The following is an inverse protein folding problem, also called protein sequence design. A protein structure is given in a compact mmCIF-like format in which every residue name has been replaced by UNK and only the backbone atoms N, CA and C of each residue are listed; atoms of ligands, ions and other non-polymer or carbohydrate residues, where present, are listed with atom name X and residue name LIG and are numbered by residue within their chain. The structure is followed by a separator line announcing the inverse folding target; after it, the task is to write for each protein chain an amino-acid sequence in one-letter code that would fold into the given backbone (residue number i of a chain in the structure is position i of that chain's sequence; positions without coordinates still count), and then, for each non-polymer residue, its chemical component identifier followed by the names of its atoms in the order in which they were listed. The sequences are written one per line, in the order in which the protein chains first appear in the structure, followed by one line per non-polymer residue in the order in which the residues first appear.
data_IF_340866090272
#
_entry.id   IF_340866090272
#
_cell.length_a   1.000
_cell.length_b   1.000
_cell.length_c   1.000
_cell.angle_alpha   90.00
_cell.angle_beta   90.00
_cell.angle_gamma   90.00
#
_symmetry.space_group_name_H-M   'P 1'
#
loop_
_entity.id
_entity.type
_entity.pdbx_description
1 polymer ?
#
# COMPACT_ATOMS: atom_id res chain seq x y z
N UNK A 1 -17.23 15.75 0.99
CA UNK A 1 -16.54 15.45 1.60
C UNK A 1 -15.88 14.44 2.37
N UNK A 2 -14.57 14.30 2.11
CA UNK A 2 -14.14 12.72 2.96
C UNK A 2 -14.44 12.81 4.71
N UNK A 3 -14.90 11.97 5.64
CA UNK A 3 -14.60 11.59 6.74
C UNK A 3 -13.39 10.92 7.29
N UNK A 4 -12.04 11.80 7.42
CA UNK A 4 -11.34 11.06 8.19
C UNK A 4 -11.30 11.13 9.37
N UNK A 5 -11.28 9.65 10.55
CA UNK A 5 -11.20 9.77 11.05
C UNK A 5 -10.70 10.62 12.56
N UNK A 6 -11.03 10.69 13.46
CA UNK A 6 -9.70 12.03 14.89
C UNK A 6 -8.61 11.24 14.80
N UNK A 7 -9.04 9.77 15.36
CA UNK A 7 -7.57 9.23 15.44
C UNK A 7 -7.26 8.23 14.31
N UNK A 8 -5.64 7.95 14.10
CA UNK A 8 -5.17 7.52 13.11
C UNK A 8 -5.35 5.79 12.71
N UNK A 9 -5.87 5.60 14.23
CA UNK A 9 -6.09 3.53 14.26
C UNK A 9 -7.47 4.03 15.02
N UNK A 10 -8.41 2.93 14.82
CA UNK A 10 -9.87 2.43 15.49
C UNK A 10 -9.75 2.26 16.80
N UNK A 11 -10.10 2.78 17.70
CA UNK A 11 -10.02 2.41 19.06
C UNK A 11 -11.66 1.29 19.36
N UNK A 12 -11.40 0.25 20.18
CA UNK A 12 -12.38 -0.50 20.09
C UNK A 12 -12.31 -1.04 22.11
N UNK A 13 -13.16 -0.83 22.50
CA UNK A 13 -13.29 -1.41 23.95
C UNK A 13 -13.25 -2.57 24.28
N UNK A 14 -12.25 -3.48 25.05
CA UNK A 14 -12.41 -4.95 25.14
C UNK A 14 -13.31 -4.97 26.17
N UNK A 15 -14.30 -5.83 26.17
CA UNK A 15 -14.91 -6.32 27.78
C UNK A 15 -13.48 -7.48 28.32
N UNK A 16 -13.70 -7.26 29.90
CA UNK A 16 -13.25 -8.29 30.56
C UNK A 16 -13.39 -9.80 29.95
N UNK A 17 -14.50 -9.85 29.54
CA UNK A 17 -15.41 -11.36 29.02
C UNK A 17 -14.96 -11.94 27.34
N UNK A 18 -14.27 -11.31 27.02
CA UNK A 18 -13.58 -11.24 25.46
C UNK A 18 -12.74 -12.41 26.25
N UNK A 19 -13.49 -13.78 24.49
CA UNK A 19 -12.57 -14.97 24.79
C UNK A 19 -11.08 -14.36 24.87
N UNK A 20 -10.43 -13.51 24.07
CA UNK A 20 -8.84 -13.42 24.26
C UNK A 20 -8.34 -13.11 25.60
N UNK A 21 -8.71 -11.90 26.20
CA UNK A 21 -8.71 -11.71 27.61
C UNK A 21 -8.92 -13.07 28.61
N UNK A 22 -10.22 -13.54 28.57
CA UNK A 22 -10.17 -14.83 29.02
C UNK A 22 -8.89 -15.82 29.16
N UNK A 23 -9.10 -16.15 28.24
CA UNK A 23 -7.59 -17.11 27.60
C UNK A 23 -6.31 -16.52 28.52
N UNK A 24 -6.13 -15.09 28.24
CA UNK A 24 -4.78 -14.38 28.75
C UNK A 24 -4.65 -14.80 30.09
N UNK A 25 -5.45 -14.46 30.52
CA UNK A 25 -5.76 -14.33 32.36
C UNK A 25 -5.75 -15.90 32.98
N UNK A 26 -5.94 -16.82 32.37
CA UNK A 26 -6.45 -18.24 32.38
C UNK A 26 -4.77 -18.39 33.14
N UNK A 27 -4.67 -19.49 34.20
CA UNK A 27 -3.73 -20.09 34.72
C UNK A 27 -3.32 -21.12 33.62
N UNK A 28 -1.84 -20.93 33.59
CA UNK A 28 -1.30 -21.86 32.31
C UNK A 28 0.07 -22.62 32.53
N UNK A 29 -0.08 -24.05 32.66
CA UNK A 29 0.79 -24.87 32.49
C UNK A 29 2.18 -24.14 31.89
N UNK A 30 3.33 -23.96 32.50
CA UNK A 30 4.72 -23.82 31.55
C UNK A 30 4.96 -24.06 30.21
N UNK A 31 4.55 -25.31 29.65
CA UNK A 31 4.63 -26.55 28.32
C UNK A 31 3.58 -26.08 27.86
N UNK A 32 2.72 -25.63 27.98
CA UNK A 32 1.27 -24.96 27.02
C UNK A 32 1.71 -24.22 26.22
N UNK A 33 0.93 -23.79 25.23
CA UNK A 33 1.43 -22.91 24.21
C UNK A 33 0.40 -21.50 24.64
N UNK A 34 1.47 -20.40 24.13
CA UNK A 34 1.09 -19.40 24.94
C UNK A 34 0.11 -18.36 24.50
N UNK A 35 -0.67 -17.90 25.39
CA UNK A 35 -2.29 -16.71 25.15
C UNK A 35 -2.19 -15.89 23.84
N UNK A 36 -0.86 -15.57 23.73
CA UNK A 36 -0.80 -14.63 22.50
C UNK A 36 -0.59 -14.62 21.03
N UNK A 37 -1.16 -16.33 21.16
CA UNK A 37 -1.52 -16.75 19.54
C UNK A 37 -0.14 -16.82 19.12
N UNK A 38 1.36 -16.51 19.23
CA UNK A 38 2.72 -16.57 18.79
C UNK A 38 2.96 -18.08 18.83
N UNK A 39 2.17 -19.33 19.18
CA UNK A 39 3.15 -20.69 19.12
C UNK A 39 3.89 -20.81 19.66
N UNK A 40 4.42 -20.30 20.02
CA UNK A 40 5.55 -20.55 21.26
C UNK A 40 4.82 -21.23 22.63
N UNK A 41 5.72 -21.94 23.44
CA UNK A 41 5.54 -22.66 24.51
C UNK A 41 5.34 -21.28 25.53
N UNK A 42 4.35 -21.10 26.65
CA UNK A 42 4.30 -20.22 27.84
C UNK A 42 5.81 -19.61 28.31
N UNK A 43 5.94 -20.75 28.97
CA UNK A 43 7.58 -20.61 29.41
C UNK A 43 8.81 -19.78 28.27
N UNK A 44 8.77 -19.81 27.10
CA UNK A 44 9.43 -18.99 26.19
C UNK A 44 8.72 -18.02 25.66
N UNK A 45 7.77 -17.60 26.57
CA UNK A 45 7.18 -16.75 25.58
C UNK A 45 6.85 -15.53 26.89
N UNK A 46 4.85 -15.30 27.21
CA UNK A 46 4.64 -14.63 28.39
C UNK A 46 4.98 -15.07 29.74
N UNK A 47 5.24 -16.01 30.09
CA UNK A 47 5.29 -16.39 31.24
C UNK A 47 6.32 -15.41 32.72
N UNK A 48 7.12 -14.98 31.56
CA UNK A 48 8.52 -13.89 32.64
C UNK A 48 8.48 -12.28 31.63
N UNK A 49 7.46 -12.08 30.81
CA UNK A 49 7.32 -11.42 30.42
C UNK A 49 7.89 -9.59 30.81
N UNK A 50 6.73 -9.62 31.65
CA UNK A 50 6.45 -8.47 32.58
C UNK A 50 7.95 -7.61 33.27
N UNK A 51 8.89 -8.73 33.38
CA UNK A 51 10.53 -8.99 34.33
C UNK A 51 11.16 -8.90 32.78
N UNK A 52 11.22 -8.50 31.81
CA UNK A 52 12.30 -8.41 30.54
C UNK A 52 12.10 -6.76 30.04
N UNK A 53 13.29 -6.38 30.05
CA UNK A 53 14.15 -5.82 29.20
C UNK A 53 13.23 -4.64 28.28
N UNK A 54 12.59 -4.00 28.11
CA UNK A 54 12.31 -3.11 26.72
C UNK A 54 13.56 -2.97 25.70
N UNK A 55 13.38 -3.32 24.65
CA UNK A 55 13.89 -2.77 23.42
C UNK A 55 13.96 -1.30 23.53
N UNK A 56 15.14 -0.76 23.39
CA UNK A 56 15.07 0.72 22.50
C UNK A 56 14.68 0.50 21.51
N UNK A 57 13.71 1.92 21.25
CA UNK A 57 12.68 2.04 19.76
C UNK A 57 13.59 2.09 18.58
N UNK A 58 15.28 2.64 18.48
CA UNK A 58 16.09 2.42 17.52
C UNK A 58 16.14 1.08 17.35
N UNK A 59 16.53 0.44 18.06
CA UNK A 59 16.47 -0.97 17.99
C UNK A 59 15.34 -2.04 17.07
N UNK A 60 14.41 -1.57 17.47
CA UNK A 60 12.89 -2.11 17.11
C UNK A 60 13.06 -1.50 16.08
N UNK A 61 12.99 -0.33 15.19
CA UNK A 61 13.28 0.04 13.82
C UNK A 61 14.11 -0.40 13.15
N UNK A 62 15.50 -0.55 13.77
CA UNK A 62 16.62 -1.28 12.39
C UNK A 62 16.31 -2.83 12.40
N UNK A 63 15.44 -3.33 13.18
CA UNK A 63 14.87 -4.97 13.66
C UNK A 63 13.65 -4.81 12.06
N UNK A 64 13.01 -4.43 12.39
CA UNK A 64 11.88 -3.95 11.70
C UNK A 64 12.67 -3.60 10.06
N UNK A 65 12.84 -2.65 9.78
CA UNK A 65 14.11 -2.35 8.42
C UNK A 65 13.85 -3.37 7.83
N UNK A 66 15.06 -4.63 8.70
CA UNK A 66 15.91 -5.85 8.48
C UNK A 66 14.26 -6.90 8.00
N UNK A 67 13.84 -6.89 8.20
CA UNK A 67 12.32 -7.65 7.90
C UNK A 67 11.37 -7.24 6.75
N UNK A 68 11.66 -6.23 6.75
CA UNK A 68 10.69 -5.02 5.53
C UNK A 68 11.64 -5.29 4.62
N UNK A 69 13.25 -5.36 4.23
CA UNK A 69 13.83 -5.55 3.12
C UNK A 69 14.34 -6.99 3.13
N UNK A 70 13.71 -7.71 3.77
CA UNK A 70 14.36 -9.34 3.04
C UNK A 70 13.78 -9.48 2.03
N UNK A 71 15.17 -10.06 1.13
CA UNK A 71 14.66 -10.95 -0.04
C UNK A 71 13.51 -11.69 -0.26
N UNK A 72 12.51 -11.88 -1.11
CA UNK A 72 11.40 -13.26 -0.89
C UNK A 72 11.64 -13.91 -2.61
N UNK A 73 12.87 -13.33 -3.45
CA UNK A 73 12.72 -14.32 -4.69
C UNK A 73 12.45 -12.91 -6.04
N UNK A 74 12.54 -14.10 -7.17
CA UNK A 74 12.02 -12.88 -8.08
C UNK A 74 10.29 -13.26 -8.52
N UNK A 75 9.72 -12.35 -8.70
CA UNK A 75 8.29 -12.50 -8.51
C UNK A 75 7.62 -12.76 -10.00
N UNK A 76 8.57 -13.04 -10.92
CA UNK A 76 8.68 -13.18 -12.70
C UNK A 76 7.79 -15.00 -12.45
N UNK A 77 6.28 -14.95 -13.52
CA UNK A 77 5.80 -16.26 -13.47
C UNK A 77 6.81 -17.30 -13.74
N UNK A 78 7.75 -17.00 -14.46
CA UNK A 78 8.56 -18.73 -14.91
C UNK A 78 9.96 -18.43 -13.77
N UNK A 79 9.97 -17.64 -12.78
CA UNK A 79 11.21 -17.58 -11.89
C UNK A 79 11.40 -19.04 -11.61
N UNK A 80 12.68 -19.33 -12.07
CA UNK A 80 13.24 -20.60 -11.46
C UNK A 80 14.96 -20.18 -10.82
N UNK A 81 15.36 -21.26 -10.30
CA UNK A 81 16.88 -21.45 -10.50
C UNK A 81 17.59 -21.89 -11.89
N UNK A 82 17.25 -21.91 -12.58
CA UNK A 82 17.32 -22.14 -14.25
C UNK A 82 17.09 -20.87 -14.73
N UNK A 83 15.49 -20.53 -14.62
CA UNK A 83 15.40 -19.14 -15.67
C UNK A 83 16.29 -17.78 -15.29
N UNK A 84 16.00 -17.40 -13.86
CA UNK A 84 16.67 -16.42 -13.29
C UNK A 84 18.28 -15.98 -13.22
N UNK A 85 18.44 -14.90 -13.94
CA UNK A 85 19.77 -14.74 -14.30
C UNK A 85 20.10 -13.14 -13.39
N UNK A 86 21.32 -12.89 -12.87
CA UNK A 86 21.74 -11.95 -12.14
C UNK A 86 21.26 -11.76 -10.94
N UNK A 87 21.23 -10.81 -9.83
CA UNK A 87 20.87 -10.76 -8.27
C UNK A 87 19.68 -10.08 -8.04
N UNK A 88 18.25 -10.52 -7.06
CA UNK A 88 17.62 -9.61 -7.18
C UNK A 88 17.94 -8.20 -6.89
N UNK A 89 17.05 -7.16 -7.69
CA UNK A 89 17.48 -5.79 -7.70
C UNK A 89 16.58 -5.30 -6.73
N UNK A 90 16.69 -3.73 -6.42
CA UNK A 90 15.23 -2.47 -6.25
C UNK A 90 14.88 -2.43 -7.50
N UNK A 91 13.51 -3.14 -7.54
CA UNK A 91 12.35 -3.07 -9.01
C UNK A 91 11.52 -1.67 -8.62
N UNK A 92 11.94 -1.16 -8.99
CA UNK A 92 10.96 0.61 -9.48
C UNK A 92 9.84 -0.06 -9.88
N UNK A 93 8.51 0.07 -8.84
CA UNK A 93 6.90 -0.43 -9.29
C UNK A 93 7.09 1.52 -10.22
N UNK A 94 6.98 2.57 -10.02
CA UNK A 94 7.08 3.65 -10.76
C UNK A 94 8.05 4.03 -11.63
N UNK A 95 8.01 4.36 -13.14
CA UNK A 95 9.05 3.91 -13.93
C UNK A 95 10.36 5.59 -13.72
N UNK A 96 11.57 4.51 -13.16
CA UNK A 96 12.77 6.10 -13.09
C UNK A 96 12.57 7.45 -14.14
N UNK A 97 13.06 6.43 -14.84
CA UNK A 97 13.11 7.29 -16.49
C UNK A 97 11.79 7.27 -17.47
N UNK A 98 11.12 8.23 -16.75
CA UNK A 98 9.71 8.39 -17.11
C UNK A 98 8.42 8.94 -15.87
N UNK A 99 8.01 8.45 -15.12
CA UNK A 99 7.11 9.64 -14.05
C UNK A 99 7.94 10.37 -13.35
N UNK A 100 8.66 9.40 -12.56
CA UNK A 100 9.86 9.78 -11.64
C UNK A 100 10.73 11.06 -12.12
N UNK A 101 11.23 10.74 -13.21
CA UNK A 101 12.06 11.85 -14.14
C UNK A 101 11.20 13.35 -14.19
N UNK A 102 9.66 13.34 -14.76
CA UNK A 102 9.51 14.39 -14.81
C UNK A 102 9.15 15.64 -13.63
N UNK A 103 8.83 14.74 -11.96
CA UNK A 103 9.07 15.09 -10.50
C UNK A 103 10.40 15.58 -10.10
N UNK A 104 11.60 15.07 -10.39
CA UNK A 104 12.58 14.98 -10.18
C UNK A 104 13.63 16.15 -9.55
N UNK A 105 13.66 16.82 -8.80
CA UNK A 105 14.26 17.88 -8.50
C UNK A 105 15.72 17.57 -8.67
N UNK A 106 16.55 19.06 -9.17
CA UNK A 106 18.02 18.96 -9.88
C UNK A 106 18.83 18.45 -8.57
N UNK A 107 18.76 18.05 -7.16
CA UNK A 107 19.32 17.16 -6.45
C UNK A 107 19.44 16.15 -6.47
N UNK A 108 18.02 15.63 -7.52
CA UNK A 108 17.98 13.77 -7.68
C UNK A 108 16.85 13.73 -6.59
N UNK A 109 16.05 14.19 -6.42
CA UNK A 109 15.24 13.76 -5.22
C UNK A 109 13.60 14.19 -5.30
N UNK A 110 13.02 13.40 -4.78
CA UNK A 110 11.38 13.50 -5.27
C UNK A 110 10.61 13.52 -3.26
N UNK A 111 9.51 14.50 -3.36
CA UNK A 111 9.40 14.38 -2.43
C UNK A 111 7.77 12.76 -2.15
N UNK A 112 7.64 12.52 -0.91
CA UNK A 112 6.47 11.30 -0.23
C UNK A 112 5.80 11.70 1.16
N UNK A 113 5.00 11.45 1.19
CA UNK A 113 4.61 11.55 2.86
C UNK A 113 5.64 10.16 3.68
N UNK A 114 6.10 10.98 4.64
CA UNK A 114 6.74 9.62 5.52
C UNK A 114 6.62 9.61 6.67
N UNK A 115 6.07 8.61 7.70
CA UNK A 115 6.01 8.64 8.85
C UNK A 115 7.12 8.71 9.55
N UNK A 116 7.19 9.90 10.86
CA UNK A 116 8.40 10.60 11.36
C UNK A 116 8.77 9.34 12.46
N UNK A 117 9.65 9.48 12.94
CA UNK A 117 10.24 8.71 14.21
C UNK A 117 9.70 9.67 15.21
N UNK A 118 9.83 10.90 15.12
CA UNK A 118 9.10 11.62 16.23
C UNK A 118 7.62 12.08 16.16
N UNK A 119 6.70 11.62 16.76
CA UNK A 119 5.09 11.70 16.49
C UNK A 119 4.53 10.77 16.06
N UNK A 120 4.96 10.13 15.27
CA UNK A 120 4.34 8.90 14.81
C UNK A 120 3.13 9.67 13.16
N UNK A 121 3.33 10.51 12.73
CA UNK A 121 2.71 11.04 11.92
C UNK A 121 3.25 11.54 10.47
N UNK A 122 2.39 11.52 10.00
CA UNK A 122 3.16 11.53 8.25
C UNK A 122 3.44 12.73 7.98
N UNK A 123 4.57 13.09 7.09
CA UNK A 123 5.51 14.19 7.13
C UNK A 123 5.86 14.43 5.45
N UNK A 124 5.79 15.25 4.64
CA UNK A 124 6.26 15.28 3.60
C UNK A 124 7.52 15.37 3.41
N UNK A 125 8.52 14.44 3.02
CA UNK A 125 9.87 14.17 3.30
C UNK A 125 10.40 13.89 1.92
N UNK A 126 11.58 14.52 1.41
CA UNK A 126 12.27 13.95 0.31
C UNK A 126 13.19 12.88 0.64
N UNK A 127 12.93 12.47 -0.76
CA UNK A 127 13.60 10.71 -0.85
C UNK A 127 14.85 11.16 -2.06
N UNK A 128 15.62 10.11 -2.40
CA UNK A 128 16.50 9.98 -3.49
C UNK A 128 15.30 9.02 -4.59
N UNK A 129 15.15 9.87 -5.44
CA UNK A 129 14.68 9.22 -6.74
C UNK A 129 14.88 7.35 -7.39
N UNK A 130 16.27 7.59 -7.08
CA UNK A 130 16.68 5.89 -6.76
C UNK A 130 16.22 5.04 -5.78
N UNK A 131 15.32 5.53 -4.54
CA UNK A 131 14.92 4.62 -3.43
C UNK A 131 13.73 4.95 -3.71
N UNK A 132 13.14 5.91 -4.30
CA UNK A 132 11.64 6.37 -4.59
C UNK A 132 11.02 5.28 -5.16
N UNK A 133 9.85 4.45 -4.67
CA UNK A 133 8.96 3.23 -5.88
C UNK A 133 9.44 1.80 -5.83
N UNK A 134 10.54 1.45 -5.02
CA UNK A 134 11.39 0.39 -5.26
C UNK A 134 11.03 -0.89 -4.00
N UNK A 135 10.76 -2.06 -4.81
CA UNK A 135 10.82 -2.97 -4.07
C UNK A 135 11.63 -4.13 -4.42
N UNK A 136 12.72 -4.94 -3.89
CA UNK A 136 13.02 -6.82 -4.23
C UNK A 136 12.41 -7.58 -4.65
N UNK A 137 11.66 -7.35 -5.88
CA UNK A 137 10.83 -8.12 -6.30
C UNK A 137 11.52 -8.86 -7.37
N UNK A 138 11.95 -8.87 -8.30
CA UNK A 138 12.79 -8.85 -9.87
C UNK A 138 14.36 -9.47 -9.64
N UNK A 139 14.73 -10.46 -10.64
CA UNK A 139 16.26 -10.31 -10.72
C UNK A 139 16.33 -9.56 -11.69
N UNK A 140 17.69 -8.83 -12.04
CA UNK A 140 17.56 -8.12 -13.39
C UNK A 140 17.47 -8.31 -14.39
N UNK A 141 17.33 -9.72 -15.08
CA UNK A 141 17.33 -10.40 -16.10
C UNK A 141 15.28 -10.28 -16.65
N UNK A 142 14.64 -10.44 -15.05
CA UNK A 142 13.23 -10.59 -15.49
C UNK A 142 12.77 -9.52 -15.10
N UNK A 143 13.43 -8.53 -14.65
CA UNK A 143 12.52 -6.86 -14.64
C UNK A 143 12.47 -6.20 -16.00
N UNK A 144 14.04 -6.26 -16.60
CA UNK A 144 14.36 -5.66 -18.11
C UNK A 144 13.55 -6.20 -19.00
N UNK A 145 13.25 -7.76 -18.83
CA UNK A 145 12.86 -8.17 -20.09
C UNK A 145 11.00 -8.29 -20.41
N UNK A 146 10.06 -8.76 -18.74
CA UNK A 146 8.94 -8.40 -18.64
C UNK A 146 8.40 -7.18 -18.98
N UNK A 147 9.05 -6.28 -17.98
CA UNK A 147 8.34 -4.54 -18.71
C UNK A 147 8.95 -3.94 -19.34
N UNK A 148 9.74 -4.54 -20.34
CA UNK A 148 10.61 -4.03 -21.57
C UNK A 148 8.99 -2.74 -22.06
N UNK A 149 7.89 -3.78 -22.50
CA UNK A 149 7.08 -2.78 -23.46
C UNK A 149 6.60 -2.07 -22.48
N UNK A 150 6.62 -1.49 -21.24
CA UNK A 150 6.43 -0.31 -20.00
C UNK A 150 7.26 0.25 -20.33
N UNK A 151 8.42 0.10 -20.22
CA UNK A 151 9.74 1.20 -19.82
C UNK A 151 10.60 1.38 -21.20
N UNK A 152 10.38 1.00 -22.22
CA UNK A 152 10.85 1.47 -23.45
C UNK A 152 10.45 1.96 -24.01
N UNK A 153 8.85 2.26 -24.53
CA UNK A 153 7.80 2.61 -25.16
C UNK A 153 7.26 3.65 -24.80
N UNK A 154 6.61 4.22 -25.26
CA UNK A 154 5.62 6.04 -24.81
C UNK A 154 4.31 4.50 -25.21
N UNK A 155 3.86 5.36 -23.54
CA UNK A 155 1.98 4.36 -23.46
C UNK A 155 1.34 5.20 -24.02
N UNK A 156 0.49 4.38 -25.05
CA UNK A 156 -0.81 4.78 -25.77
C UNK A 156 -1.78 4.43 -25.50
N UNK A 157 -2.37 3.60 -24.41
CA UNK A 157 -3.09 3.08 -23.76
C UNK A 157 -3.48 1.87 -24.38
N UNK A 158 -2.18 0.66 -25.21
CA UNK A 158 -1.90 -0.06 -24.92
C UNK A 158 -2.65 -1.51 -23.84
N UNK A 159 -3.48 -2.21 -24.01
CA UNK A 159 -3.82 -2.94 -23.16
C UNK A 159 -2.67 -3.39 -22.49
N UNK A 160 -1.76 -4.61 -23.31
CA UNK A 160 -1.07 -5.15 -22.52
C UNK A 160 -0.03 -4.42 -21.19
N UNK A 161 0.22 -2.94 -22.14
CA UNK A 161 0.81 -2.06 -21.34
C UNK A 161 -0.24 -1.88 -19.71
N UNK A 162 -1.21 -1.11 -20.03
CA UNK A 162 -2.19 -1.58 -19.00
C UNK A 162 -1.99 -2.43 -18.10
N UNK A 163 -2.00 -3.91 -17.99
CA UNK A 163 -1.77 -5.23 -17.33
C UNK A 163 -0.56 -5.00 -17.19
N UNK A 164 0.10 -4.50 -17.63
CA UNK A 164 1.96 -5.02 -16.86
C UNK A 164 2.31 -3.91 -15.81
N UNK A 165 1.80 -2.79 -15.86
CA UNK A 165 1.68 -2.07 -14.24
C UNK A 165 0.73 -2.52 -13.59
N UNK A 166 -0.41 -2.77 -13.68
CA UNK A 166 -1.26 -3.45 -12.73
C UNK A 166 -0.18 -4.94 -12.06
N UNK A 167 0.35 -6.22 -13.11
CA UNK A 167 1.13 -6.55 -12.48
C UNK A 167 2.55 -6.42 -11.56
N UNK A 168 3.31 -5.33 -12.27
CA UNK A 168 4.03 -4.84 -11.05
C UNK A 168 3.36 -4.00 -9.86
N UNK A 169 2.28 -3.42 -10.09
CA UNK A 169 2.10 -3.41 -8.28
C UNK A 169 1.67 -4.21 -7.48
N UNK A 170 0.85 -5.36 -8.28
CA UNK A 170 0.50 -6.59 -7.39
C UNK A 170 1.36 -7.39 -6.52
N UNK A 171 3.08 -6.88 -7.54
CA UNK A 171 3.84 -8.12 -7.31
C UNK A 171 4.78 -7.07 -5.50
N UNK A 172 4.51 -5.56 -5.96
CA UNK A 172 4.95 -4.49 -4.85
C UNK A 172 4.01 -5.02 -3.52
N UNK A 173 2.60 -4.74 -4.11
CA UNK A 173 1.67 -4.98 -2.51
C UNK A 173 2.23 -5.90 -1.80
N UNK A 174 2.08 -7.28 -2.57
CA UNK A 174 1.93 -8.68 -1.99
C UNK A 174 2.90 -8.36 -1.18
N UNK A 175 4.21 -7.87 -2.09
CA UNK A 175 5.92 -7.94 -0.87
C UNK A 175 5.59 -7.57 0.15
N UNK A 176 4.56 -6.03 0.25
CA UNK A 176 5.12 -5.03 1.17
C UNK A 176 4.30 -5.48 2.53
N UNK A 177 3.00 -6.26 2.09
CA UNK A 177 1.76 -7.49 2.64
C UNK A 177 2.48 -8.62 3.75
N UNK A 178 3.69 -9.09 2.77
CA UNK A 178 4.53 -9.96 3.56
C UNK A 178 5.36 -9.27 4.54
N UNK A 179 6.25 -8.61 4.33
CA UNK A 179 7.11 -7.83 4.96
C UNK A 179 5.88 -7.64 6.31
N UNK A 180 5.09 -7.30 6.09
CA UNK A 180 3.62 -5.75 7.22
C UNK A 180 3.55 -7.36 7.95
N UNK A 181 3.06 -8.29 7.75
CA UNK A 181 2.59 -9.84 8.66
C UNK A 181 4.11 -10.14 9.47
N UNK A 182 5.26 -10.34 8.29
CA UNK A 182 6.17 -10.55 9.38
C UNK A 182 7.07 -9.50 10.19
N UNK A 183 7.03 -8.16 9.62
CA UNK A 183 6.86 -7.34 11.25
C UNK A 183 6.05 -6.82 11.79
N UNK A 184 4.73 -7.72 11.98
CA UNK A 184 3.79 -7.52 13.50
C UNK A 184 4.14 -9.04 14.17
N UNK A 185 4.60 -9.98 13.33
CA UNK A 185 4.76 -11.36 14.11
C UNK A 185 6.23 -10.94 14.87
N UNK A 186 7.11 -9.88 14.60
CA UNK A 186 8.37 -9.57 15.22
C UNK A 186 7.87 -8.82 16.52
N UNK A 187 6.99 -7.65 16.01
CA UNK A 187 6.40 -7.04 17.23
C UNK A 187 5.61 -7.82 17.92
N UNK A 188 4.96 -8.90 17.77
CA UNK A 188 4.25 -9.36 18.82
C UNK A 188 5.56 -10.19 20.07
N UNK A 189 6.40 -10.64 19.27
CA UNK A 189 6.86 -11.40 20.28
C UNK A 189 8.17 -10.03 21.35
N UNK A 190 8.39 -8.57 20.81
CA UNK A 190 9.20 -7.54 21.13
C UNK A 190 8.33 -6.43 21.90
N UNK A 191 7.26 -5.66 21.32
CA UNK A 191 6.83 -4.31 21.54
C UNK A 191 6.19 -4.32 23.33
N UNK A 192 5.73 -5.54 23.59
CA UNK A 192 5.40 -5.71 24.95
C UNK A 192 5.95 -6.18 26.41
N UNK A 193 7.45 -6.28 25.75
CA UNK A 193 8.40 -6.32 26.72
C UNK A 193 8.39 -5.32 28.07
N UNK A 194 8.56 -5.99 29.50
CA UNK A 194 8.70 -4.97 30.80
C UNK A 194 7.06 -4.30 30.82
N UNK A 195 6.40 -4.71 30.01
CA UNK A 195 4.61 -4.17 30.26
C UNK A 195 4.10 -4.84 31.53
N UNK A 196 2.97 -4.43 32.37
CA UNK A 196 1.82 -4.88 32.95
C UNK A 196 1.25 -6.08 32.18
N UNK A 197 0.84 -6.68 32.45
CA UNK A 197 -0.24 -8.22 31.89
C UNK A 197 -1.37 -6.85 30.90
N UNK A 198 -2.20 -5.71 31.50
CA UNK A 198 -2.94 -5.69 30.84
C UNK A 198 -2.73 -4.89 29.87
N UNK A 199 -1.63 -4.23 29.79
CA UNK A 199 -0.83 -3.68 28.51
C UNK A 199 -0.18 -4.66 27.81
N UNK A 200 0.35 -5.87 28.03
CA UNK A 200 0.01 -6.93 27.27
C UNK A 200 -0.93 -7.25 26.40
N UNK A 201 -2.16 -7.41 26.98
CA UNK A 201 -3.00 -8.40 26.44
C UNK A 201 -3.91 -7.36 25.02
N UNK A 202 -3.66 -5.87 25.87
CA UNK A 202 -4.18 -4.92 24.51
C UNK A 202 -3.19 -5.30 23.62
N UNK A 203 -1.81 -5.21 23.50
CA UNK A 203 -1.15 -5.05 22.53
C UNK A 203 -1.09 -6.08 21.86
N UNK A 204 -1.43 -7.01 22.55
CA UNK A 204 -1.27 -8.78 21.66
C UNK A 204 -2.44 -8.96 21.01
N UNK A 205 -3.69 -8.63 21.74
CA UNK A 205 -5.28 -8.57 20.91
C UNK A 205 -5.21 -7.56 19.83
N UNK A 206 -4.78 -6.26 19.60
CA UNK A 206 -4.31 -5.75 19.00
C UNK A 206 -3.56 -6.12 17.11
N UNK A 207 -2.31 -6.53 17.79
CA UNK A 207 -1.38 -7.27 17.01
C UNK A 207 -2.09 -8.64 16.33
N UNK A 208 -2.95 -9.37 17.45
CA UNK A 208 -3.43 -10.59 16.28
C UNK A 208 -4.61 -10.10 15.33
N UNK A 209 -5.50 -9.26 15.66
CA UNK A 209 -6.71 -8.96 14.69
C UNK A 209 -5.82 -8.47 13.47
N UNK A 210 -4.81 -7.48 13.57
CA UNK A 210 -4.27 -6.94 12.26
C UNK A 210 -3.31 -8.16 11.64
N UNK A 211 -2.81 -8.99 12.18
CA UNK A 211 -2.27 -9.90 11.66
C UNK A 211 -3.32 -10.57 10.65
N UNK A 212 -4.63 -11.02 11.32
CA UNK A 212 -5.72 -12.10 10.73
C UNK A 212 -5.75 -10.61 9.04
N UNK A 213 -5.81 -9.79 9.55
CA UNK A 213 -6.84 -9.05 8.40
C UNK A 213 -5.58 -8.18 7.46
N UNK A 214 -4.14 -8.84 7.73
CA UNK A 214 -3.75 -8.53 6.74
C UNK A 214 -3.27 -9.62 6.20
N UNK A 215 -3.09 -10.82 6.87
CA UNK A 215 -3.54 -12.48 6.41
C UNK A 215 -4.49 -12.33 4.97
N UNK A 216 -5.52 -11.94 5.62
CA UNK A 216 -7.05 -11.72 4.31
C UNK A 216 -6.19 -11.21 3.32
N UNK A 217 -5.97 -10.09 3.37
CA UNK A 217 -5.47 -9.03 2.11
C UNK A 217 -4.09 -9.57 1.43
N UNK A 218 -3.11 -10.10 2.08
CA UNK A 218 -2.13 -11.02 1.54
C UNK A 218 -2.75 -12.43 1.13
N UNK A 219 -4.02 -13.12 1.10
CA UNK A 219 -4.39 -14.30 0.64
C UNK A 219 -5.27 -13.32 -1.00
N UNK A 220 -6.14 -12.56 -0.54
CA UNK A 220 -6.59 -11.80 -1.75
C UNK A 220 -5.51 -11.28 -2.98
N UNK A 221 -4.46 -10.96 -2.16
CA UNK A 221 -3.26 -10.17 -2.88
C UNK A 221 -2.84 -11.19 -3.86
N UNK A 222 -2.78 -12.23 -3.28
CA UNK A 222 -2.06 -13.47 -3.65
C UNK A 222 -3.04 -14.19 -5.50
N UNK A 223 -4.40 -14.60 -5.02
CA UNK A 223 -4.81 -15.16 -5.63
C UNK A 223 -5.02 -13.63 -6.99
N UNK A 224 -5.39 -12.67 -6.99
CA UNK A 224 -5.19 -11.71 -7.69
C UNK A 224 -3.88 -11.92 -8.77
N UNK A 225 -2.64 -12.19 -7.88
CA UNK A 225 -1.09 -11.93 -8.39
C UNK A 225 -1.42 -13.35 -10.14
N UNK A 226 -1.59 -14.22 -9.02
CA UNK A 226 -1.79 -15.79 -9.97
C UNK A 226 -2.30 -15.65 -10.83
N UNK A 227 -3.57 -14.87 -11.34
CA UNK A 227 -4.75 -14.78 -12.27
C UNK A 227 -3.70 -13.57 -12.96
N UNK A 228 -3.06 -12.51 -12.79
CA UNK A 228 -2.09 -12.11 -13.75
C UNK A 228 -0.78 -12.40 -14.09
N UNK A 229 0.00 -13.86 -13.25
CA UNK A 229 0.79 -14.77 -13.87
C UNK A 229 0.28 -15.51 -15.02
N UNK A 230 -1.20 -15.64 -14.78
CA UNK A 230 -1.48 -16.48 -15.71
C UNK A 230 -1.57 -16.20 -17.25
N UNK A 231 -2.24 -14.79 -17.02
CA UNK A 231 -2.61 -13.99 -18.26
C UNK A 231 -1.08 -13.65 -18.59
N UNK A 232 0.11 -13.21 -17.98
CA UNK A 232 1.26 -12.90 -18.41
C UNK A 232 1.71 -14.36 -19.19
N UNK A 233 2.16 -15.54 -18.73
CA UNK A 233 2.43 -16.52 -19.01
C UNK A 233 2.01 -16.86 -20.49
N UNK A 234 0.61 -16.61 -20.51
CA UNK A 234 0.09 -17.44 -22.26
C UNK A 234 -0.76 -16.36 -23.09
N UNK A 235 0.14 -14.61 -22.60
CA UNK A 235 -0.40 -13.62 -23.32
C UNK A 235 -1.45 -13.41 -23.47
N UNK A 236 -2.21 -14.03 -22.87
CA UNK A 236 -4.25 -13.79 -22.29
C UNK A 236 -4.47 -12.67 -21.80
N UNK A 237 -4.82 -11.02 -22.01
CA UNK A 237 -5.14 -10.09 -21.34
C UNK A 237 -6.79 -9.74 -21.12
N UNK A 238 -7.70 -10.86 -21.69
CA UNK A 238 -8.48 -10.35 -22.19
C UNK A 238 -9.77 -11.21 -20.59
N UNK A 239 -8.92 -11.40 -19.33
CA UNK A 239 -9.45 -11.34 -18.42
C UNK A 239 -9.96 -10.21 -17.90
N UNK A 240 -8.98 -9.34 -17.64
CA UNK A 240 -9.01 -8.05 -17.34
C UNK A 240 -9.10 -6.85 -17.90
N UNK A 241 -10.37 -5.76 -17.70
CA UNK A 241 -10.42 -4.50 -18.03
C UNK A 241 -9.74 -3.10 -17.74
N UNK A 242 -9.71 -2.51 -18.67
CA UNK A 242 -8.76 -1.42 -18.44
C UNK A 242 -9.47 0.22 -18.64
N UNK A 243 -9.27 1.05 -18.11
CA UNK A 243 -9.79 2.25 -18.30
C UNK A 243 -8.75 3.55 -18.00
N UNK A 244 -8.19 4.19 -18.91
CA UNK A 244 -7.16 5.13 -19.70
C UNK A 244 -7.89 7.00 -19.68
N UNK A 245 -7.77 7.06 -18.62
CA UNK A 245 -7.81 8.97 -18.95
C UNK A 245 -6.37 9.90 -18.83
N UNK A 246 -6.52 10.03 -20.27
CA UNK A 246 -5.46 10.75 -20.95
C UNK A 246 -5.57 12.29 -20.10
N UNK A 247 -4.67 12.76 -19.77
CA UNK A 247 -4.47 14.48 -19.93
C UNK A 247 -3.67 15.23 -20.32
N UNK A 248 -4.07 16.43 -20.20
CA UNK A 248 -2.76 17.80 -20.21
C UNK A 248 -2.81 18.64 -19.03
N UNK A 249 -1.30 19.21 -19.23
CA UNK A 249 -1.11 19.99 -17.92
C UNK A 249 0.43 18.92 -17.04
N UNK A 250 0.66 19.71 -16.09
CA UNK A 250 2.36 19.23 -15.65
C UNK A 250 2.27 18.00 -14.70
N UNK A 251 2.88 16.88 -15.11
CA UNK A 251 3.30 15.76 -14.37
C UNK A 251 4.00 16.20 -12.65
N UNK A 252 2.98 16.68 -12.06
CA UNK A 252 3.94 17.18 -10.52
C UNK A 252 3.38 16.02 -9.47
N UNK A 253 2.43 14.93 -9.53
CA UNK A 253 2.20 13.84 -8.59
C UNK A 253 2.16 12.63 -9.65
N UNK A 254 2.62 11.27 -8.90
CA UNK A 254 2.74 10.12 -9.71
C UNK A 254 2.58 9.24 -8.27
N UNK A 255 1.30 8.34 -8.49
CA UNK A 255 1.20 7.27 -7.94
C UNK A 255 1.02 5.65 -8.28
N UNK A 256 1.32 4.67 -8.38
CA UNK A 256 1.27 3.51 -9.11
C UNK A 256 1.00 2.76 -7.26
N UNK A 257 -0.48 1.76 -7.41
CA UNK A 257 -1.04 0.99 -6.44
C UNK A 257 -2.10 0.04 -7.29
N UNK A 258 -2.37 -1.38 -6.16
CA UNK A 258 -3.50 -2.08 -6.18
C UNK A 258 -3.99 -1.77 -4.81
N UNK A 259 -5.35 -1.75 -5.22
CA UNK A 259 -6.20 -1.49 -3.69
C UNK A 259 -7.37 -2.03 -3.31
N UNK A 260 -7.99 -2.43 -2.36
CA UNK A 260 -8.97 -3.07 -2.40
C UNK A 260 -10.22 -2.04 -2.38
N UNK A 261 -11.44 -2.23 -3.20
CA UNK A 261 -12.45 -1.07 -3.56
C UNK A 261 -14.08 -1.27 -2.27
N UNK A 262 -12.96 -0.67 -1.08
CA UNK A 262 -14.11 -0.39 0.36
C UNK A 262 -15.11 0.28 -0.34
N UNK A 263 -14.87 1.60 -1.16
CA UNK A 263 -15.70 3.31 -1.15
C UNK A 263 -15.61 3.03 -2.74
N UNK A 264 -16.36 3.89 -3.34
CA UNK A 264 -16.52 4.57 -4.74
C UNK A 264 -15.80 6.05 -4.65
N UNK A 265 -15.68 6.88 -5.79
CA UNK A 265 -15.07 8.09 -5.31
C UNK A 265 -16.39 9.10 -4.84
N UNK A 266 -17.98 8.61 -5.02
CA UNK A 266 -18.82 9.30 -4.20
C UNK A 266 -18.78 8.85 -2.65
N UNK A 267 -18.14 7.57 -2.47
CA UNK A 267 -18.23 7.55 -0.74
C UNK A 267 -19.41 6.17 -0.94
N UNK A 268 -19.83 5.82 -1.43
CA UNK A 268 -20.47 4.62 -1.28
C UNK A 268 -19.64 3.38 -1.17
N UNK A 269 -20.35 2.89 0.10
CA UNK A 269 -19.30 2.00 0.65
C UNK A 269 -19.92 0.78 0.04
N UNK A 270 -19.02 -0.35 -0.63
CA UNK A 270 -19.12 -1.33 -1.50
C UNK A 270 -19.16 -2.57 -0.89
N UNK A 271 -17.29 -2.74 0.13
CA UNK A 271 -17.66 -3.92 0.88
C UNK A 271 -17.27 -3.50 2.17
N UNK A 272 -17.32 -4.03 3.18
CA UNK A 272 -16.75 -3.67 4.73
C UNK A 272 -15.54 -4.43 5.08
N UNK A 273 -14.31 -3.84 4.33
CA UNK A 273 -12.87 -4.15 4.81
C UNK A 273 -12.66 -4.84 6.43
N UNK A 274 -13.83 -4.98 7.30
CA UNK A 274 -13.66 -5.07 8.77
C UNK A 274 -14.43 -6.53 9.07
N UNK A 275 -14.74 -7.33 7.54
CA UNK A 275 -15.83 -8.44 7.57
C UNK A 275 -14.89 -9.33 6.68
N UNK A 276 -13.56 -9.43 7.42
CA UNK A 276 -12.68 -10.81 6.95
C UNK A 276 -13.49 -12.15 6.56
N UNK A 277 -14.70 -11.99 7.02
CA UNK A 277 -15.38 -13.73 5.84
C UNK A 277 -15.39 -12.80 4.49
N UNK A 278 -15.46 -11.65 3.89
CA UNK A 278 -16.11 -11.56 2.55
C UNK A 278 -14.53 -11.56 2.32
N UNK A 279 -14.50 -11.93 1.03
CA UNK A 279 -13.12 -11.24 -0.37
C UNK A 279 -13.91 -9.58 -0.91
N UNK A 280 -12.55 -8.96 -1.21
CA UNK A 280 -12.21 -7.94 -1.33
C UNK A 280 -11.56 -7.83 -3.08
N UNK A 281 -12.41 -7.33 -3.57
CA UNK A 281 -12.24 -6.76 -5.05
C UNK A 281 -11.35 -5.58 -5.36
N UNK A 282 -10.20 -5.67 -5.95
CA UNK A 282 -9.31 -4.91 -5.80
C UNK A 282 -9.02 -3.83 -7.33
N UNK A 283 -8.99 -2.77 -6.97
CA UNK A 283 -8.64 -2.07 -8.51
C UNK A 283 -6.98 -1.76 -8.40
N UNK A 284 -6.62 -1.92 -9.31
CA UNK A 284 -5.32 -1.22 -9.74
C UNK A 284 -4.63 0.33 -10.72
N UNK A 285 -3.92 1.00 -9.77
CA UNK A 285 -3.63 2.77 -10.52
C UNK A 285 -2.28 2.75 -10.43
N UNK A 286 -2.20 3.54 -12.32
CA UNK A 286 -1.15 4.18 -12.24
C UNK A 286 -1.05 5.35 -12.77
N UNK A 287 -0.15 6.44 -12.58
CA UNK A 287 0.05 7.74 -13.12
C UNK A 287 1.13 7.52 -14.47
N UNK A 288 1.25 7.38 -15.15
CA UNK A 288 2.45 7.61 -16.26
C UNK A 288 2.07 8.88 -17.11
N UNK A 289 3.23 9.05 -17.55
CA UNK A 289 3.86 9.98 -18.78
C UNK A 289 3.38 9.87 -19.94
N UNK A 290 3.46 10.64 -20.75
CA UNK A 290 2.93 11.00 -21.88
C UNK A 290 3.33 12.22 -22.60
N UNK A 291 3.69 12.39 -23.93
CA UNK A 291 3.85 13.24 -24.80
C UNK A 291 3.18 14.39 -24.42
N UNK A 292 1.87 14.70 -24.06
CA UNK A 292 1.53 15.77 -23.73
C UNK A 292 0.89 15.98 -22.23
N UNK A 293 1.45 15.26 -21.59
CA UNK A 293 0.99 14.97 -19.71
C UNK A 293 0.91 13.92 -19.15
N UNK A 294 0.32 13.13 -19.10
CA UNK A 294 0.19 12.11 -18.26
C UNK A 294 -1.17 11.24 -18.77
N UNK A 295 -1.48 9.66 -17.98
CA UNK A 295 -2.22 9.24 -18.21
C UNK A 295 -2.74 8.53 -16.79
N UNK A 296 -3.73 8.70 -15.86
CA UNK A 296 -4.39 7.90 -15.07
C UNK A 296 -5.24 6.48 -15.68
N UNK A 297 -4.07 4.96 -15.14
CA UNK A 297 -4.57 3.97 -15.88
C UNK A 297 -5.47 3.30 -14.58
N UNK A 298 -6.85 2.79 -14.85
CA UNK A 298 -7.14 1.88 -14.45
C UNK A 298 -7.17 0.58 -14.58
N UNK A 299 -6.89 -0.46 -14.09
CA UNK A 299 -6.94 -2.15 -14.50
C UNK A 299 -7.53 -3.02 -13.34
N UNK A 300 -8.57 -3.42 -13.61
CA UNK A 300 -9.17 -4.48 -12.67
C UNK A 300 -9.60 -6.46 -13.23
N UNK A 301 -10.15 -6.97 -12.51
CA UNK A 301 -10.64 -8.38 -13.26
C UNK A 301 -11.49 -8.29 -13.86
N UNK A 302 -12.41 -8.40 -15.01
CA UNK A 302 -13.34 -8.57 -15.96
C UNK A 302 -14.60 -9.41 -14.96
N UNK A 303 -15.62 -8.42 -15.00
CA UNK A 303 -16.94 -9.69 -14.09
C UNK A 303 -16.90 -8.99 -12.22
N UNK A 304 -15.39 -8.42 -11.77
CA UNK A 304 -15.87 -7.96 -10.38
C UNK A 304 -16.66 -6.38 -10.94
N UNK A 305 -17.60 -6.83 -9.89
CA UNK A 305 -18.32 -5.75 -10.05
C UNK A 305 -17.95 -3.97 -8.74
N UNK A 306 -17.09 -4.27 -7.89
CA UNK A 306 -16.88 -3.04 -6.91
C UNK A 306 -15.77 -1.98 -7.93
N UNK A 307 -14.61 -2.51 -8.67
CA UNK A 307 -14.04 -1.77 -8.89
C UNK A 307 -14.51 -1.39 -10.46
N UNK A 308 -15.18 -2.48 -10.91
CA UNK A 308 -16.22 -1.49 -12.40
C UNK A 308 -17.03 -0.28 -11.49
N UNK A 309 -17.86 -0.19 -10.71
CA UNK A 309 -18.65 0.72 -9.80
C UNK A 309 -17.55 2.08 -9.04
N UNK A 310 -16.13 1.60 -9.27
CA UNK A 310 -15.37 2.38 -8.45
C UNK A 310 -15.01 3.65 -9.91
N UNK A 311 -14.30 2.92 -11.03
CA UNK A 311 -14.28 3.39 -12.10
C UNK A 311 -15.69 4.37 -13.05
N UNK A 312 -16.95 3.92 -12.95
CA UNK A 312 -18.33 4.66 -12.79
C UNK A 312 -18.34 5.72 -12.31
N UNK A 313 -17.56 5.84 -11.38
CA UNK A 313 -17.92 6.56 -9.72
C UNK A 313 -16.97 8.29 -10.35
N UNK A 314 -16.07 7.19 -10.77
CA UNK A 314 -15.22 8.58 -11.44
C UNK A 314 -15.26 8.89 -12.74
N UNK A 315 -15.74 8.30 -13.97
CA UNK A 315 -16.16 8.68 -14.77
C UNK A 315 -17.79 9.67 -14.72
N UNK A 316 -17.95 10.16 -13.64
CA UNK A 316 -19.20 10.77 -13.08
C UNK A 316 -18.78 12.16 -12.56
N UNK A 317 -17.49 12.25 -12.19
CA UNK A 317 -16.33 13.41 -12.24
C UNK A 317 -16.88 14.27 -13.15
N UNK A 318 -16.38 15.19 -13.30
CA UNK A 318 -16.16 16.63 -13.64
C UNK A 318 -14.98 16.34 -14.46
N UNK A 319 -14.52 16.72 -15.84
CA UNK A 319 -13.32 16.47 -16.26
C UNK A 319 -11.88 17.05 -15.50
N UNK A 320 -12.41 18.53 -15.41
CA UNK A 320 -11.57 19.32 -14.27
C UNK A 320 -11.84 19.33 -12.99
N UNK A 321 -12.38 18.45 -12.41
CA UNK A 321 -12.18 18.03 -11.20
C UNK A 321 -11.85 16.74 -10.76
N UNK A 322 -11.67 15.78 -11.51
CA UNK A 322 -10.67 14.13 -11.81
C UNK A 322 -9.26 14.22 -11.37
N UNK A 323 -8.54 15.00 -11.59
CA UNK A 323 -6.98 15.44 -11.45
C UNK A 323 -7.00 16.08 -10.01
N UNK A 324 -7.69 16.96 -9.43
CA UNK A 324 -7.58 17.43 -7.82
C UNK A 324 -8.46 16.39 -7.10
N UNK A 325 -9.60 14.98 -7.34
CA UNK A 325 -10.17 14.15 -6.69
C UNK A 325 -9.13 13.30 -6.56
N UNK A 326 -8.26 12.69 -8.11
CA UNK A 326 -7.37 11.47 -7.71
C UNK A 326 -6.75 11.84 -7.23
N UNK A 327 -5.85 13.00 -7.02
CA UNK A 327 -4.49 13.06 -5.90
C UNK A 327 -4.95 13.40 -4.60
N UNK A 328 -6.13 13.20 -4.56
CA UNK A 328 -6.62 13.50 -3.14
C UNK A 328 -6.98 11.69 -2.43
N UNK A 329 -7.35 11.03 -3.60
CA UNK A 329 -7.78 9.82 -3.65
C UNK A 329 -6.19 8.99 -3.29
N UNK A 330 -5.05 9.45 -4.23
CA UNK A 330 -3.56 8.54 -4.22
C UNK A 330 -3.23 8.89 -2.71
N UNK A 331 -3.64 10.20 -1.92
CA UNK A 331 -3.09 10.54 -0.69
C UNK A 331 -3.68 9.70 0.53
N UNK A 332 -4.62 9.77 0.35
CA UNK A 332 -5.76 9.01 1.33
C UNK A 332 -5.45 7.19 1.51
N UNK A 333 -5.23 6.54 -0.05
CA UNK A 333 -5.42 5.46 -0.12
C UNK A 333 -3.77 4.83 -0.51
N UNK A 334 -2.93 5.51 -0.68
CA UNK A 334 -1.45 5.09 -1.27
C UNK A 334 -0.28 5.63 -0.78
N UNK A 335 0.36 4.86 -0.27
CA UNK A 335 2.06 5.35 0.54
C UNK A 335 2.78 5.51 -0.67
N UNK A 336 2.65 4.56 -1.87
CA UNK A 336 3.44 4.59 -3.35
C UNK A 336 2.80 5.84 -3.65
N UNK A 337 3.41 6.91 -3.36
CA UNK A 337 2.74 8.49 -4.35
C UNK A 337 3.82 8.99 -4.05
N UNK A 338 4.43 9.97 -4.81
CA UNK A 338 5.46 10.59 -4.87
C UNK A 338 5.07 11.91 -5.92
N UNK A 339 5.58 13.08 -5.19
CA UNK A 339 5.29 14.58 -6.06
C UNK A 339 6.73 15.69 -5.85
N UNK A 340 6.49 16.47 -6.65
CA UNK A 340 7.24 17.30 -7.45
C UNK A 340 7.59 18.20 -5.69
N UNK A 341 8.77 18.85 -5.74
CA UNK A 341 9.19 20.15 -4.52
C UNK A 341 8.31 21.31 -4.93
N UNK A 342 8.64 21.55 -6.19
CA UNK A 342 7.85 22.68 -7.00
C UNK A 342 6.20 22.78 -6.36
N UNK A 343 5.70 21.44 -6.76
CA UNK A 343 4.50 21.42 -6.31
C UNK A 343 3.96 21.53 -5.07
N UNK A 344 4.41 20.52 -3.88
CA UNK A 344 4.38 20.77 -2.70
C UNK A 344 4.95 22.24 -1.97
N UNK A 345 5.80 23.14 -2.54
CA UNK A 345 6.46 24.22 -1.93
C UNK A 345 4.94 25.32 -2.50
N UNK A 346 4.48 24.70 -3.71
CA UNK A 346 3.64 25.96 -4.16
C UNK A 346 2.27 25.64 -3.55
N UNK A 347 1.56 24.79 -2.45
CA UNK A 347 0.68 24.67 -2.11
C UNK A 347 0.51 25.51 -0.81
N UNK A 348 -0.49 26.39 -0.56
CA UNK A 348 -0.71 27.23 0.88
C UNK A 348 -0.87 26.16 2.05
N UNK A 349 -0.61 26.30 3.59
CA UNK A 349 -0.24 25.87 4.71
C UNK A 349 -1.46 25.21 4.91
N UNK A 350 -2.48 25.19 4.10
CA UNK A 350 -3.64 25.09 4.55
C UNK A 350 -3.84 23.43 3.84
N UNK A 351 -3.70 23.57 2.79
CA UNK A 351 -3.55 22.48 1.81
C UNK A 351 -2.73 21.51 2.04
N UNK A 352 -1.10 21.99 2.41
CA UNK A 352 -0.70 21.38 2.71
C UNK A 352 -1.40 20.24 3.79
N UNK A 353 -1.32 21.09 4.93
CA UNK A 353 -1.80 20.53 5.97
C UNK A 353 -2.89 19.01 6.27
N UNK A 354 -3.91 19.49 5.20
CA UNK A 354 -5.08 18.75 4.55
C UNK A 354 -4.29 17.63 3.73
N UNK A 355 -3.37 17.76 2.85
CA UNK A 355 -3.24 16.39 2.32
C UNK A 355 -2.14 15.60 3.48
N UNK A 356 -1.33 16.54 4.32
CA UNK A 356 -0.70 15.35 5.62
C UNK A 356 -1.95 14.90 6.19
N UNK A 357 -2.76 15.48 6.74
CA UNK A 357 -4.10 14.59 7.15
C UNK A 357 -4.27 13.37 6.23
N UNK A 358 -4.41 13.40 5.04
CA UNK A 358 -5.01 12.18 3.79
C UNK A 358 -3.88 11.15 3.67
N UNK A 359 -2.62 11.59 3.91
CA UNK A 359 -1.72 10.59 4.02
C UNK A 359 -1.67 9.75 5.76
N UNK A 360 -2.00 10.82 6.64
CA UNK A 360 -2.26 9.88 7.94
C UNK A 360 -3.61 8.68 8.42
N UNK A 361 -4.33 9.09 7.75
CA UNK A 361 -5.50 8.45 7.77
C UNK A 361 -5.08 6.75 7.44
N UNK A 362 -4.67 5.82 8.47
CA UNK A 362 -4.78 4.93 8.02
C UNK A 362 -6.19 3.94 7.83
N UNK A 363 -7.21 4.61 8.05
CA UNK A 363 -8.60 4.13 7.27
C UNK A 363 -9.39 4.81 7.13
N UNK A 364 -10.53 5.20 6.61
CA UNK A 364 -11.39 5.91 5.45
C UNK A 364 -12.78 5.53 5.74
N UNK A 365 -13.46 6.64 6.57
CA UNK A 365 -15.29 6.42 7.25
C UNK A 365 -16.22 6.90 5.54
N UNK A 366 -15.78 7.00 4.64
CA UNK A 366 -16.36 7.33 3.73
C UNK A 366 -16.78 8.51 3.70
N UNK A 367 -17.87 8.67 2.70
CA UNK A 367 -18.01 9.97 2.10
C UNK A 367 -17.77 10.91 0.62
N UNK A 368 -18.09 11.65 0.36
CA UNK A 368 -18.01 11.61 -1.30
C UNK A 368 -16.24 12.55 -1.01
N UNK A 369 -15.51 12.16 -2.21
CA UNK A 369 -14.28 13.02 -2.93
C UNK A 369 -15.07 14.72 -3.38
N UNK A 370 -14.40 15.58 -3.09
CA UNK A 370 -14.79 17.09 -3.56
C UNK A 370 -14.08 17.65 -4.18
N UNK A 371 -13.71 18.12 -5.00
CA UNK A 371 -12.79 19.08 -5.58
C UNK A 371 -12.19 20.15 -5.01
N UNK A 372 -11.12 20.62 -4.93
CA UNK A 372 -10.68 21.94 -4.19
C UNK A 372 -10.83 23.38 -5.08
N UNK A 373 -11.57 24.40 -4.13
CA UNK A 373 -11.86 25.26 -5.38
C UNK A 373 -10.78 25.92 -5.63
N UNK A 374 -9.60 25.72 -5.38
CA UNK A 374 -8.53 26.07 -5.96
C UNK A 374 -7.90 24.69 -6.28
N UNK A 375 -7.41 23.97 -7.56
CA UNK A 375 -7.50 22.98 -7.92
C UNK A 375 -5.78 22.38 -6.97
N UNK A 376 -5.59 21.48 -6.89
CA UNK A 376 -4.18 20.54 -6.49
C UNK A 376 -3.03 20.23 -7.81
N UNK A 377 -3.43 20.34 -8.99
CA UNK A 377 -3.38 20.06 -10.29
C UNK A 377 -3.81 20.74 -11.52
N UNK A 378 -3.18 20.97 -12.27
CA UNK A 378 -3.35 21.73 -13.88
C UNK A 378 -3.90 20.61 -14.66
N UNK A 379 -4.62 19.06 -14.44
CA UNK A 379 -4.86 18.08 -15.20
C UNK A 379 -6.22 18.39 -15.50
N UNK A 380 -5.82 18.36 -17.01
CA UNK A 380 -7.37 18.60 -17.75
C UNK A 380 -7.24 17.18 -18.81
N UNK A 381 -8.24 16.45 -18.36
CA UNK A 381 -8.63 14.76 -19.92
C UNK A 381 -9.08 15.56 -20.50
N UNK A 382 -9.07 14.35 -21.31
CA UNK A 382 -8.69 14.74 -23.12
C UNK A 382 -9.72 13.46 -23.96
#
# INVERSE_FOLDING_TARGET
MINIPPNPFRVFEVDNQHPFVVDALRKRKHFEACWCGSGKKYKKCHRGRGEEQPYPLGKILNLQRKVFWRKRGCMHPLASVDTCRGQIIDAHTIQRKGPLERIVSSSGHVMQSQVTQEGGAAEAKSISWRKASVFPGFCSFHDSSLFSPIETSTFTGDHKQCVLHAFRNVCNEYYKKQALVESLEFQRSVIDRGMEIDRQINIQLSISENIEGQKKSLEENGNYRDILEEAIRWDNYDKFESACYFFNGKLDVVSSSIIHCEFDFLGNKLIDMWDISKDAEMLSHTVVNTDGGGAIIFVWLKGDPHPERVVESFDDLPDDEKGDIFVQYCLVNCENTFFSHQWWDALDDNKQTKLQQYANATYYEGGAYTANEQRLVDWMIV
#
